data_IF_626745108103
#
_entry.id   IF_626745108103
#
_cell.length_a   1.000
_cell.length_b   1.000
_cell.length_c   1.000
_cell.angle_alpha   90.00
_cell.angle_beta   90.00
_cell.angle_gamma   90.00
#
_symmetry.space_group_name_H-M   'P 1'
#
loop_
_entity.id
_entity.type
_entity.pdbx_description
1 polymer ?
#
# COMPACT_ATOMS: atom_id res chain seq x y z
N UNK A 1 -46.92 -2.13 -7.36
CA UNK A 1 -45.68 -2.69 -7.22
C UNK A 1 -44.69 -1.93 -8.05
N UNK A 2 -44.14 -0.76 -7.53
CA UNK A 2 -42.97 -0.31 -8.20
C UNK A 2 -42.23 0.63 -6.90
N UNK A 3 -42.74 1.09 -5.72
CA UNK A 3 -42.23 1.38 -4.84
C UNK A 3 -41.73 0.89 -4.03
N UNK A 4 -41.66 -0.76 -3.90
CA UNK A 4 -40.77 -2.17 -3.19
C UNK A 4 -39.19 -1.90 -3.72
N UNK A 5 -38.79 -1.68 -5.25
CA UNK A 5 -37.76 -1.95 -5.70
C UNK A 5 -36.73 -0.34 -5.07
N UNK A 6 -37.53 0.56 -5.23
CA UNK A 6 -36.62 2.03 -5.12
C UNK A 6 -35.32 1.75 -3.75
N UNK A 7 -36.68 1.42 -2.28
CA UNK A 7 -36.00 1.50 -1.11
C UNK A 7 -34.97 0.12 -0.64
N UNK A 8 -34.92 -0.57 -1.74
CA UNK A 8 -33.83 -1.71 -1.99
C UNK A 8 -32.63 -1.23 -2.21
N UNK A 9 -32.82 -0.80 -3.48
CA UNK A 9 -31.42 -0.36 -4.09
C UNK A 9 -30.47 1.24 -3.57
N UNK A 10 -31.27 2.07 -2.96
CA UNK A 10 -30.62 3.11 -2.31
C UNK A 10 -30.02 2.48 -1.06
N UNK A 11 -30.77 1.31 -0.01
CA UNK A 11 -30.29 0.85 1.01
C UNK A 11 -28.58 0.04 0.47
N UNK A 12 -28.46 -0.59 -1.12
CA UNK A 12 -27.57 -1.14 -1.51
C UNK A 12 -26.37 -0.30 -1.56
N UNK A 13 -26.74 1.21 -2.72
CA UNK A 13 -25.70 1.68 -2.42
C UNK A 13 -25.09 2.68 -1.68
N UNK A 14 -26.03 3.03 -0.27
CA UNK A 14 -25.19 3.69 1.01
C UNK A 14 -24.23 2.61 1.46
N UNK A 15 -24.60 1.23 1.69
CA UNK A 15 -23.49 0.25 2.40
C UNK A 15 -22.46 0.40 1.76
N UNK A 16 -22.86 0.31 0.42
CA UNK A 16 -21.36 -0.18 -0.23
C UNK A 16 -20.53 1.44 -0.53
N UNK A 17 -21.26 2.64 -0.17
CA UNK A 17 -20.43 3.67 -0.25
C UNK A 17 -19.52 3.60 1.28
N UNK A 18 -20.61 3.07 2.28
CA UNK A 18 -19.99 3.15 3.56
C UNK A 18 -18.44 1.81 3.70
N UNK A 19 -19.03 0.69 3.25
CA UNK A 19 -17.82 -0.15 2.57
C UNK A 19 -16.03 0.54 2.15
N UNK A 20 -16.51 1.15 0.83
CA UNK A 20 -15.36 2.11 0.35
C UNK A 20 -15.15 2.73 1.48
N UNK A 21 -15.67 4.15 2.02
CA UNK A 21 -14.63 5.20 2.83
C UNK A 21 -14.20 4.11 4.35
N UNK A 22 -14.61 3.10 4.65
CA UNK A 22 -13.87 1.91 5.74
C UNK A 22 -12.49 1.72 4.89
N UNK A 23 -12.61 1.50 3.49
CA UNK A 23 -11.26 0.55 3.12
C UNK A 23 -10.53 1.59 2.67
N UNK A 24 -10.90 2.84 2.52
CA UNK A 24 -10.29 4.47 2.31
C UNK A 24 -9.10 4.87 3.34
N UNK A 25 -10.41 4.88 4.60
CA UNK A 25 -9.68 4.95 6.28
C UNK A 25 -8.47 4.01 6.23
N UNK A 26 -8.68 2.70 6.32
CA UNK A 26 -8.22 1.85 6.29
C UNK A 26 -6.59 2.00 5.26
N UNK A 27 -6.64 2.22 4.51
CA UNK A 27 -5.43 2.67 3.33
C UNK A 27 -4.38 3.45 4.03
N UNK A 28 -5.17 4.93 4.48
CA UNK A 28 -5.06 6.34 4.90
C UNK A 28 -3.87 5.53 6.03
N UNK A 29 -4.56 4.45 7.14
CA UNK A 29 -4.25 4.09 8.05
C UNK A 29 -3.06 3.50 8.17
N UNK A 30 -2.84 2.27 6.93
CA UNK A 30 -1.73 1.68 6.50
C UNK A 30 -0.54 2.71 6.08
N UNK A 31 -1.06 3.85 5.17
CA UNK A 31 0.10 4.43 4.98
C UNK A 31 0.82 5.26 6.07
N UNK A 32 0.11 5.73 6.13
CA UNK A 32 0.47 6.43 7.72
C UNK A 32 1.73 5.75 8.89
N UNK A 33 1.16 4.62 9.46
CA UNK A 33 1.76 3.76 10.43
C UNK A 33 3.06 3.32 9.31
N UNK A 34 2.90 2.84 8.09
CA UNK A 34 4.36 2.87 7.19
C UNK A 34 5.27 4.00 7.53
N UNK A 35 4.86 5.23 7.75
CA UNK A 35 5.53 6.25 8.02
C UNK A 35 6.26 6.63 9.17
N UNK A 36 5.78 6.04 9.87
CA UNK A 36 6.14 6.14 11.40
C UNK A 36 6.77 5.23 11.97
N UNK A 37 6.85 3.72 11.67
CA UNK A 37 7.45 2.61 11.98
C UNK A 37 8.50 2.77 11.71
N UNK A 38 9.91 2.32 12.72
CA UNK A 38 11.21 1.65 12.37
C UNK A 38 11.39 0.96 11.53
N UNK A 39 12.09 1.33 10.85
CA UNK A 39 12.96 0.12 9.47
C UNK A 39 13.30 -0.88 10.34
N UNK A 40 12.58 -2.17 9.80
CA UNK A 40 12.99 -3.58 10.56
C UNK A 40 14.51 -3.55 10.12
N UNK A 41 15.26 -3.81 11.04
CA UNK A 41 16.76 -5.04 10.89
C UNK A 41 16.83 -6.14 10.41
N UNK A 42 17.61 -6.11 9.48
CA UNK A 42 17.90 -7.20 8.45
C UNK A 42 19.30 -7.53 8.13
N UNK A 43 19.86 -8.27 7.37
CA UNK A 43 20.88 -8.80 6.89
C UNK A 43 20.78 -8.30 5.49
N UNK A 44 21.88 -7.69 4.91
CA UNK A 44 21.73 -6.61 3.74
C UNK A 44 21.87 -7.75 2.74
N UNK A 45 20.97 -7.74 1.81
CA UNK A 45 21.11 -8.54 0.55
C UNK A 45 22.39 -7.72 -0.77
N UNK A 46 22.99 -8.02 -0.72
CA UNK A 46 23.75 -7.30 -2.24
C UNK A 46 23.49 -7.61 -3.14
N UNK A 47 23.15 -6.79 -4.16
CA UNK A 47 23.01 -7.10 -5.84
C UNK A 47 23.86 -5.93 -6.33
N UNK A 48 24.29 -6.63 -7.44
CA UNK A 48 25.41 -5.93 -8.29
C UNK A 48 24.66 -4.95 -9.93
N UNK A 49 24.59 -3.72 -9.79
CA UNK A 49 23.98 -2.84 -10.85
C UNK A 49 23.05 -2.44 -10.17
N UNK A 50 22.49 -1.26 -10.75
CA UNK A 50 21.18 -0.34 -10.67
C UNK A 50 19.77 -1.09 -10.08
N UNK A 51 19.34 -0.38 -9.37
CA UNK A 51 18.18 -1.12 -8.54
C UNK A 51 17.18 -0.32 -8.95
N UNK A 52 17.36 0.82 -9.36
CA UNK A 52 16.32 1.64 -10.08
C UNK A 52 16.18 2.36 -10.88
N UNK A 53 15.25 2.64 -11.82
CA UNK A 53 16.02 3.96 -12.96
C UNK A 53 15.13 5.11 -12.58
N UNK A 54 15.45 6.70 -13.11
CA UNK A 54 14.59 7.27 -12.81
C UNK A 54 12.81 7.33 -13.87
N UNK A 55 12.19 7.98 -13.21
CA UNK A 55 10.68 7.55 -14.03
C UNK A 55 10.23 6.17 -14.26
N UNK A 56 11.24 5.49 -13.93
CA UNK A 56 10.68 3.63 -14.15
C UNK A 56 10.20 3.27 -12.71
N UNK A 57 9.03 2.66 -12.62
CA UNK A 57 8.71 1.45 -11.68
C UNK A 57 9.40 0.27 -12.11
N UNK A 58 9.89 -0.10 -10.78
CA UNK A 58 10.62 -1.46 -10.15
C UNK A 58 10.15 -2.41 -9.69
N UNK A 59 9.97 -3.30 -10.35
CA UNK A 59 9.33 -4.95 -9.47
C UNK A 59 10.82 -6.17 -9.34
N UNK A 60 10.19 -6.79 -7.88
CA UNK A 60 10.87 -7.32 -7.44
C UNK A 60 10.16 -8.76 -7.40
N UNK A 61 10.73 -9.62 -8.03
CA UNK A 61 9.67 -10.53 -8.32
C UNK A 61 10.75 -12.07 -7.43
N UNK A 62 9.82 -13.07 -7.24
CA UNK A 62 10.61 -14.47 -6.74
C UNK A 62 9.79 -15.33 -5.68
N UNK A 63 10.27 -16.53 -5.58
CA UNK A 63 9.63 -17.28 -4.55
C UNK A 63 9.41 -16.82 -3.30
N UNK A 64 8.37 -17.28 -2.81
CA UNK A 64 7.82 -17.11 -1.57
C UNK A 64 8.97 -17.32 -0.32
N UNK A 65 9.21 -16.43 0.88
CA UNK A 65 10.35 -16.14 1.62
C UNK A 65 11.91 -15.87 0.66
N UNK A 66 11.64 -16.13 -0.39
CA UNK A 66 12.89 -15.28 -1.09
C UNK A 66 13.90 -13.71 -0.31
N UNK A 67 13.09 -13.26 0.90
CA UNK A 67 13.61 -12.24 1.28
C UNK A 67 13.25 -10.82 0.69
N UNK A 68 12.23 -10.69 -0.28
CA UNK A 68 11.36 -9.60 -1.14
C UNK A 68 11.21 -8.86 -0.19
N UNK A 69 10.37 -8.76 0.79
CA UNK A 69 9.73 -7.27 1.60
C UNK A 69 10.79 -6.91 2.33
N UNK A 70 12.14 -7.98 2.49
CA UNK A 70 13.14 -7.58 3.28
C UNK A 70 14.05 -6.61 2.70
N UNK A 71 13.95 -6.84 1.00
CA UNK A 71 14.92 -6.16 0.30
C UNK A 71 13.99 -4.92 0.33
N UNK A 72 13.00 -4.78 0.43
CA UNK A 72 12.04 -3.73 -0.04
C UNK A 72 12.46 -2.45 1.23
N UNK A 73 12.52 -3.56 2.09
CA UNK A 73 13.07 -2.51 3.63
C UNK A 73 14.00 -2.29 3.35
N UNK A 74 15.21 -2.38 3.06
CA UNK A 74 16.37 -2.48 2.79
C UNK A 74 16.78 -1.08 1.73
N UNK A 75 15.93 -1.07 0.82
CA UNK A 75 16.25 -0.01 -0.24
C UNK A 75 15.18 0.86 0.43
N UNK A 76 14.43 1.09 1.64
CA UNK A 76 13.92 2.26 2.20
C UNK A 76 14.65 2.88 3.22
N UNK A 77 15.64 1.98 4.29
CA UNK A 77 16.69 2.44 4.56
C UNK A 77 17.84 2.92 3.82
N UNK A 78 18.46 2.48 2.80
CA UNK A 78 19.24 2.91 2.53
C UNK A 78 19.08 4.52 1.80
N UNK A 79 18.17 4.62 1.28
CA UNK A 79 17.34 6.00 0.92
C UNK A 79 17.27 7.23 2.58
N UNK A 80 16.90 6.74 3.88
CA UNK A 80 17.09 7.31 5.02
C UNK A 80 18.19 7.55 5.17
N UNK A 81 19.30 6.54 4.97
CA UNK A 81 20.71 7.02 5.31
C UNK A 81 20.85 7.93 4.23
N UNK A 82 20.59 7.91 2.60
CA UNK A 82 20.82 9.05 1.88
C UNK A 82 20.34 10.50 2.16
N UNK A 83 19.50 10.76 3.30
CA UNK A 83 18.78 11.87 3.87
C UNK A 83 17.63 11.99 3.00
N UNK A 84 16.86 11.20 2.56
CA UNK A 84 15.31 11.59 2.40
C UNK A 84 14.80 10.84 3.49
N UNK A 85 13.76 12.08 3.74
CA UNK A 85 12.72 11.99 5.29
C UNK A 85 11.85 10.68 5.22
N UNK A 86 11.89 9.83 6.16
CA UNK A 86 11.28 8.75 5.97
C UNK A 86 9.74 9.18 5.68
N UNK A 87 8.91 10.53 6.03
CA UNK A 87 7.58 10.41 5.10
C UNK A 87 7.57 10.88 3.88
N UNK A 88 8.53 10.36 3.05
CA UNK A 88 8.85 10.50 1.76
C UNK A 88 8.86 8.99 1.39
N UNK A 89 8.78 7.95 1.91
CA UNK A 89 9.12 6.51 2.03
C UNK A 89 7.86 5.81 2.11
N UNK A 90 6.89 5.90 2.08
CA UNK A 90 5.89 5.24 1.99
C UNK A 90 5.81 3.60 1.93
N UNK A 91 5.24 2.95 2.45
CA UNK A 91 4.82 1.53 2.00
C UNK A 91 3.48 0.83 2.48
N UNK A 92 3.16 0.44 1.78
CA UNK A 92 1.73 -0.46 1.37
C UNK A 92 2.13 -2.12 1.77
N UNK A 93 1.63 -2.84 2.39
CA UNK A 93 1.71 -3.81 2.63
C UNK A 93 -0.01 -4.72 1.81
N UNK A 94 0.01 -4.73 0.62
CA UNK A 94 -1.13 -5.77 -0.18
C UNK A 94 -1.36 -7.06 0.21
N UNK A 95 -0.94 -7.88 1.30
CA UNK A 95 -0.95 -9.18 2.04
C UNK A 95 -1.89 -8.94 3.11
N UNK A 96 -1.73 -7.77 3.68
CA UNK A 96 -3.14 -7.55 4.49
C UNK A 96 -4.20 -7.57 4.27
N UNK A 97 -5.09 -8.61 4.98
CA UNK A 97 -6.66 -8.90 4.67
C UNK A 97 -7.44 -8.23 5.06
N UNK A 98 -6.99 -7.03 5.36
CA UNK A 98 -8.12 -6.11 5.51
C UNK A 98 -8.36 -4.75 4.72
N UNK A 99 -7.39 -5.06 3.63
CA UNK A 99 -6.91 -4.25 2.31
C UNK A 99 -7.73 -4.96 0.95
N UNK A 100 -8.60 -6.04 1.53
CA UNK A 100 -9.36 -6.74 0.65
C UNK A 100 -10.20 -5.67 -0.02
N UNK A 101 -10.16 -6.24 -1.01
CA UNK A 101 -11.54 -5.16 -2.04
C UNK A 101 -10.93 -3.92 -2.72
N UNK A 102 -9.85 -3.11 -2.49
CA UNK A 102 -9.07 -2.11 -2.82
C UNK A 102 -9.42 -2.09 -4.71
N UNK A 103 -9.78 -1.06 -4.92
CA UNK A 103 -9.73 -0.89 -6.19
C UNK A 103 -9.25 0.13 -7.29
N UNK A 104 -8.55 0.25 -8.36
CA UNK A 104 -8.08 1.85 -8.17
C UNK A 104 -8.69 3.03 -7.69
N UNK A 105 -9.96 3.23 -8.66
CA UNK A 105 -10.68 4.16 -7.70
C UNK A 105 -10.37 4.80 -6.26
N UNK A 106 -10.06 4.10 -5.60
CA UNK A 106 -9.95 3.92 -4.02
C UNK A 106 -7.90 4.73 -3.82
N UNK A 107 -7.53 4.56 -4.70
CA UNK A 107 -5.98 5.12 -4.63
C UNK A 107 -6.03 6.95 -5.54
N UNK A 108 -7.33 7.00 -6.06
CA UNK A 108 -7.48 8.64 -6.47
C UNK A 108 -7.34 9.68 -5.69
N UNK A 109 -7.35 9.25 -4.01
CA UNK A 109 -7.50 10.20 -2.73
C UNK A 109 -5.68 10.37 -2.55
N UNK A 110 -4.99 9.56 -3.46
CA UNK A 110 -3.32 9.95 -2.87
C UNK A 110 -2.75 10.53 -4.23
N UNK A 111 -3.47 11.17 -5.08
CA UNK A 111 -2.72 11.99 -6.30
C UNK A 111 -3.50 13.76 -5.82
#
# INVERSE_FOLDING_TARGET
MILARVKSTSRITVQNTIERSILRTRLIDHLVNSLNVPLPEATERRLFGPIAFPGKATAVIGIRRAGKTTFLHQIRRNRLQQGIAQQRLPHINFEDERLVGLTVNDFSTLI
#
